data_IF_063817512432
#
_entry.id   IF_063817512432
#
_cell.length_a   1.000
_cell.length_b   1.000
_cell.length_c   1.000
_cell.angle_alpha   90.00
_cell.angle_beta   90.00
_cell.angle_gamma   90.00
#
_symmetry.space_group_name_H-M   'P 1'
#
loop_
_entity.id
_entity.type
_entity.pdbx_description
1 polymer ?
#
# COMPACT_ATOMS: atom_id res chain seq x y z
N UNK A 1 34.68 8.27 1.58
CA UNK A 1 33.20 8.35 0.30
C UNK A 1 33.34 7.38 -0.77
N UNK A 2 34.13 6.52 -1.05
CA UNK A 2 33.28 5.64 -1.88
C UNK A 2 33.27 4.17 -1.17
N UNK A 3 33.97 4.70 0.34
CA UNK A 3 32.86 3.41 1.59
C UNK A 3 31.80 3.75 2.24
N UNK A 4 31.65 5.23 2.13
CA UNK A 4 30.07 5.29 2.42
C UNK A 4 29.32 4.97 1.35
N UNK A 5 29.25 4.98 -0.12
CA UNK A 5 28.81 4.50 -1.08
C UNK A 5 28.54 2.77 -0.81
N UNK A 6 29.30 2.21 -0.52
CA UNK A 6 29.38 0.80 -1.03
C UNK A 6 28.77 -0.03 0.81
N UNK A 7 28.75 0.98 1.88
CA UNK A 7 28.14 0.97 3.44
C UNK A 7 26.78 1.59 3.21
N UNK A 8 26.42 1.79 2.28
CA UNK A 8 25.00 2.22 1.73
C UNK A 8 23.87 1.06 2.39
N UNK A 9 22.71 1.14 3.07
CA UNK A 9 22.05 -0.26 3.02
C UNK A 9 21.58 -0.49 1.27
N UNK A 10 21.68 -1.64 1.06
CA UNK A 10 20.58 -1.90 -0.06
C UNK A 10 18.98 -2.57 0.80
N UNK A 11 18.60 -1.75 -0.35
CA UNK A 11 16.83 -2.58 0.08
C UNK A 11 16.77 -3.98 0.02
N UNK A 12 16.16 -4.21 0.59
CA UNK A 12 15.55 -5.81 0.22
C UNK A 12 14.35 -6.30 -1.11
N UNK A 13 14.58 -7.11 -1.22
CA UNK A 13 13.03 -7.37 -2.37
C UNK A 13 12.32 -7.60 -1.66
N UNK A 14 11.17 -6.87 -2.12
CA UNK A 14 10.07 -6.93 -1.70
C UNK A 14 9.19 -8.27 -0.71
N UNK A 15 8.70 -8.79 -0.18
CA UNK A 15 8.35 -9.74 0.02
C UNK A 15 6.79 -10.29 -0.50
N UNK A 16 6.19 -11.42 -1.22
CA UNK A 16 5.48 -11.69 -1.89
C UNK A 16 4.38 -12.94 -0.93
N UNK A 17 3.55 -12.86 -1.56
CA UNK A 17 2.51 -12.93 -0.58
C UNK A 17 1.57 -12.01 0.24
N UNK A 18 0.35 -12.83 0.72
CA UNK A 18 -0.71 -12.42 1.56
C UNK A 18 -0.49 -12.49 3.11
N UNK A 19 -0.37 -11.29 3.99
CA UNK A 19 0.45 -11.26 4.78
C UNK A 19 -0.50 -10.68 6.35
N UNK A 20 -1.20 -11.32 7.00
CA UNK A 20 -2.30 -11.25 7.66
C UNK A 20 -2.07 -10.04 8.74
N UNK A 21 -2.96 -9.08 8.85
CA UNK A 21 -3.22 -7.99 10.17
C UNK A 21 -4.06 -7.77 10.88
N UNK A 22 -4.00 -6.84 12.14
CA UNK A 22 -4.79 -6.36 12.39
C UNK A 22 -4.82 -4.73 13.19
N UNK A 23 -5.82 -4.08 13.48
CA UNK A 23 -5.25 -2.71 13.72
C UNK A 23 -5.77 -3.23 15.69
N UNK A 24 -4.52 -2.27 16.18
CA UNK A 24 -4.82 -2.33 17.99
C UNK A 24 -6.17 -1.14 17.93
N UNK A 25 -6.62 -0.87 19.51
CA UNK A 25 -7.55 -0.31 19.62
C UNK A 25 -6.88 0.89 19.78
N UNK A 26 -6.00 1.51 19.22
CA UNK A 26 -5.43 2.88 18.94
C UNK A 26 -5.07 3.33 17.59
N UNK A 27 -5.60 2.11 16.53
CA UNK A 27 -5.61 2.72 15.38
C UNK A 27 -4.19 2.09 14.85
N UNK A 28 -3.04 1.10 15.25
CA UNK A 28 -2.00 1.42 14.98
C UNK A 28 -2.09 -0.56 14.46
N UNK A 29 -1.32 -0.67 12.96
CA UNK A 29 -1.32 -2.38 12.58
C UNK A 29 0.49 -2.33 12.89
N UNK A 30 0.21 -3.82 13.49
CA UNK A 30 1.47 -4.09 13.81
C UNK A 30 2.01 -5.14 12.55
N UNK A 31 3.00 -4.26 11.83
CA UNK A 31 3.71 -4.89 11.01
C UNK A 31 4.23 -6.82 10.84
N UNK A 32 3.74 -7.46 9.93
CA UNK A 32 4.36 -8.85 9.99
C UNK A 32 5.66 -8.55 10.02
N UNK A 33 6.63 -9.67 10.28
CA UNK A 33 8.16 -9.05 10.57
C UNK A 33 9.06 -8.97 9.36
N UNK A 34 8.55 -9.77 8.20
CA UNK A 34 9.06 -9.46 6.96
C UNK A 34 8.39 -8.28 6.01
N UNK A 35 7.44 -7.71 6.51
CA UNK A 35 6.85 -6.50 5.88
C UNK A 35 7.74 -5.58 6.67
N UNK A 36 8.09 -5.32 7.79
CA UNK A 36 8.86 -4.66 8.66
C UNK A 36 9.96 -4.69 8.26
N UNK A 37 10.63 -5.29 7.73
CA UNK A 37 11.84 -5.94 7.45
C UNK A 37 12.16 -4.83 6.30
N UNK A 38 11.02 -5.74 5.19
CA UNK A 38 11.56 -4.84 4.54
C UNK A 38 11.35 -3.38 4.09
N UNK A 39 10.36 -2.91 4.47
CA UNK A 39 9.89 -1.24 4.95
C UNK A 39 10.99 -0.79 5.48
N UNK A 40 11.47 -1.02 6.19
CA UNK A 40 12.85 -0.31 7.14
C UNK A 40 14.04 -0.48 6.59
N UNK A 41 14.03 -1.48 5.01
CA UNK A 41 15.51 -1.20 4.44
C UNK A 41 15.18 -0.18 3.70
N UNK A 42 13.85 0.48 3.28
CA UNK A 42 14.21 1.54 2.19
C UNK A 42 14.72 2.54 3.39
N UNK A 43 15.29 3.67 1.91
CA UNK A 43 15.82 5.01 2.46
C UNK A 43 14.44 5.95 3.30
N UNK A 44 13.40 5.39 3.17
CA UNK A 44 12.16 6.42 3.85
C UNK A 44 11.93 6.05 5.01
N UNK A 45 11.89 7.17 5.29
CA UNK A 45 11.29 7.08 6.98
C UNK A 45 9.98 7.16 7.43
N UNK A 46 9.14 8.28 6.64
CA UNK A 46 8.09 8.27 6.44
C UNK A 46 6.98 7.39 5.21
N UNK A 47 5.95 7.28 5.69
CA UNK A 47 4.89 5.98 5.02
C UNK A 47 3.93 6.91 5.04
N UNK A 48 3.05 7.28 3.21
CA UNK A 48 1.91 7.87 2.95
C UNK A 48 0.87 7.07 3.26
N UNK A 49 -0.13 6.99 4.35
CA UNK A 49 -1.28 5.27 4.86
C UNK A 49 -2.83 6.12 4.64
N UNK A 50 -2.97 5.25 3.02
CA UNK A 50 -4.51 6.19 2.85
C UNK A 50 -5.09 4.94 1.81
N UNK A 51 -6.33 6.20 1.22
CA UNK A 51 -7.17 5.18 0.25
C UNK A 51 -7.28 6.02 -0.93
N UNK A 52 -7.39 5.94 -1.96
CA UNK A 52 -7.36 6.41 -3.51
C UNK A 52 -9.22 5.80 -3.57
N UNK A 53 -9.53 5.09 -3.28
CA UNK A 53 -11.15 4.47 -3.56
C UNK A 53 -12.49 4.21 -2.51
N UNK A 54 -11.74 4.26 -1.31
CA UNK A 54 -12.37 4.33 -0.14
C UNK A 54 -13.14 3.21 -0.20
N UNK A 55 -12.40 2.16 -0.86
CA UNK A 55 -12.16 0.19 -0.60
C UNK A 55 -11.16 -0.38 0.29
N UNK A 56 -10.21 0.31 -0.04
CA UNK A 56 -8.73 -0.63 0.33
C UNK A 56 -7.89 0.91 0.78
N UNK A 57 -6.98 -0.47 2.03
CA UNK A 57 -5.94 0.83 2.40
C UNK A 57 -5.04 0.71 1.88
N UNK A 58 -3.91 1.70 1.14
CA UNK A 58 -2.64 2.05 0.85
C UNK A 58 -1.64 2.00 2.11
N UNK A 59 -0.76 1.46 1.92
CA UNK A 59 0.59 2.05 2.63
C UNK A 59 1.89 2.49 1.41
N UNK A 60 2.41 3.84 1.15
CA UNK A 60 3.32 3.68 0.58
C UNK A 60 4.43 4.21 0.77
N UNK A 61 5.78 3.72 0.88
CA UNK A 61 6.80 4.65 0.68
C UNK A 61 6.52 6.51 0.74
N UNK A 62 7.04 6.94 1.15
CA UNK A 62 6.79 8.44 0.80
C UNK A 62 7.19 8.62 -0.98
N UNK A 63 8.67 8.49 -1.08
CA UNK A 63 8.79 8.53 -2.15
C UNK A 63 8.47 7.92 -3.28
N UNK A 64 7.47 6.87 -3.55
CA UNK A 64 6.98 6.38 -4.30
C UNK A 64 5.62 7.00 -4.27
N UNK A 65 4.92 7.73 -3.29
CA UNK A 65 3.68 8.28 -3.25
C UNK A 65 4.03 9.71 -4.02
N UNK A 66 5.28 10.21 -3.73
CA UNK A 66 5.36 11.81 -4.28
C UNK A 66 5.79 11.59 -5.79
N UNK A 67 6.64 10.15 -6.20
CA UNK A 67 6.81 10.21 -7.46
C UNK A 67 5.00 9.48 -8.08
N UNK A 68 4.02 9.41 -8.09
CA UNK A 68 2.81 8.73 -8.19
C UNK A 68 2.35 10.26 -8.69
N UNK A 69 2.59 11.84 -7.79
CA UNK A 69 1.91 12.26 -7.68
C UNK A 69 2.44 13.59 -9.01
N UNK A 70 3.85 12.76 -9.12
CA UNK A 70 3.90 13.36 -10.35
C UNK A 70 3.80 12.85 -11.99
N UNK A 71 3.23 11.49 -11.39
CA UNK A 71 2.97 11.15 -12.75
C UNK A 71 1.42 11.58 -13.17
N UNK A 72 0.65 11.93 -11.83
CA UNK A 72 -0.16 12.43 -12.29
C UNK A 72 -0.43 13.89 -12.26
N UNK A 73 0.31 14.50 -12.27
CA UNK A 73 0.38 15.78 -12.69
C UNK A 73 0.77 15.90 -14.37
N UNK A 74 1.34 14.95 -14.57
CA UNK A 74 1.79 14.86 -16.11
C UNK A 74 0.69 13.83 -17.16
N UNK A 75 -0.63 14.00 -16.24
CA UNK A 75 -1.73 13.05 -17.08
C UNK A 75 -2.15 13.89 -17.84
N UNK A 76 -2.66 13.41 -19.45
CA UNK A 76 -3.43 13.78 -20.36
C UNK A 76 -5.19 13.83 -19.88
N UNK A 77 -5.94 13.84 -19.15
CA UNK A 77 -7.49 13.33 -18.98
C UNK A 77 -8.29 14.18 -18.17
N UNK A 78 -9.07 14.07 -17.59
CA UNK A 78 -10.14 15.09 -17.17
C UNK A 78 -9.41 15.46 -15.63
N UNK A 79 -8.81 16.50 -16.00
CA UNK A 79 -8.47 17.44 -14.52
C UNK A 79 -9.15 17.32 -13.41
N UNK A 80 -10.54 17.13 -13.69
CA UNK A 80 -10.61 17.21 -12.33
C UNK A 80 -11.33 15.53 -11.61
N UNK A 81 -11.12 14.75 -12.37
CA UNK A 81 -11.40 13.40 -12.28
C UNK A 81 -9.53 13.15 -11.28
N UNK A 82 -8.49 13.58 -11.94
CA UNK A 82 -6.83 13.71 -11.25
C UNK A 82 -7.25 14.44 -10.07
N UNK A 83 -7.93 15.46 -10.10
CA UNK A 83 -7.82 16.51 -8.56
C UNK A 83 -8.65 15.74 -7.58
N UNK A 84 -9.49 14.53 -7.92
CA UNK A 84 -11.04 14.21 -6.99
C UNK A 84 -10.13 13.12 -6.50
N UNK A 85 -9.26 12.33 -7.43
CA UNK A 85 -8.40 11.03 -7.04
C UNK A 85 -7.32 11.74 -5.48
N UNK A 86 -6.88 12.81 -5.99
CA UNK A 86 -5.80 13.29 -5.14
C UNK A 86 -6.16 13.93 -3.60
N UNK A 87 -7.43 14.81 -3.90
CA UNK A 87 -8.50 15.19 -2.78
C UNK A 87 -8.61 13.95 -2.03
N UNK A 88 -9.05 13.09 -2.42
CA UNK A 88 -9.45 11.52 -2.05
C UNK A 88 -8.23 10.96 -1.26
N UNK A 89 -6.93 10.64 -1.76
CA UNK A 89 -5.79 10.17 -1.01
C UNK A 89 -5.65 11.61 0.71
N UNK A 90 -5.42 12.51 -0.04
CA UNK A 90 -5.18 13.45 0.97
C UNK A 90 -6.31 13.47 2.23
N UNK A 91 -7.59 13.55 1.87
CA UNK A 91 -8.55 13.28 3.14
C UNK A 91 -8.68 11.85 4.19
N UNK A 92 -8.09 10.50 3.42
CA UNK A 92 -8.23 9.72 4.14
C UNK A 92 -6.92 9.50 4.56
N UNK A 93 -5.75 10.19 4.04
CA UNK A 93 -4.36 9.98 4.34
C UNK A 93 -3.12 10.71 5.29
N UNK A 94 -2.85 10.02 5.90
CA UNK A 94 -1.91 10.96 6.97
C UNK A 94 -0.54 10.05 6.27
N UNK A 95 0.55 10.98 6.85
CA UNK A 95 2.04 10.00 6.94
C UNK A 95 2.48 9.85 8.22
N UNK A 96 3.22 8.61 8.27
CA UNK A 96 3.16 8.16 9.71
C UNK A 96 4.72 7.42 9.14
N UNK A 97 5.46 7.21 10.72
CA UNK A 97 6.47 6.48 10.84
C UNK A 97 6.17 5.15 11.62
N UNK A 98 6.83 4.10 11.19
CA UNK A 98 7.18 2.75 12.02
C UNK A 98 7.92 3.12 13.15
N UNK A 99 7.08 2.84 14.25
CA UNK A 99 7.78 2.75 15.42
C UNK A 99 8.59 1.93 15.76
N UNK A 100 8.92 1.93 17.20
CA UNK A 100 9.93 0.95 18.04
C UNK A 100 9.18 -0.48 18.08
N UNK A 101 8.38 -0.59 18.00
CA UNK A 101 7.53 -1.75 18.35
C UNK A 101 6.85 -2.34 16.70
N UNK A 102 7.30 -1.57 15.96
CA UNK A 102 7.38 -2.06 14.20
C UNK A 102 5.42 -1.90 13.93
N UNK A 103 4.76 -0.84 14.35
CA UNK A 103 3.93 -0.65 14.19
C UNK A 103 3.49 0.74 13.47
N UNK A 104 2.17 1.03 12.71
CA UNK A 104 2.44 1.88 12.24
C UNK A 104 0.56 2.46 11.96
N UNK A 105 1.06 3.70 12.35
CA UNK A 105 -0.58 4.59 12.68
C UNK A 105 -1.99 4.54 11.12
N UNK A 106 -2.67 4.17 11.67
CA UNK A 106 -3.64 4.39 10.68
C UNK A 106 -4.64 5.43 11.20
N UNK A 107 -4.90 6.46 9.96
CA UNK A 107 -5.47 7.64 10.38
C UNK A 107 -7.16 7.66 10.46
N UNK A 108 -7.91 8.12 11.64
CA UNK A 108 -9.07 8.12 11.98
C UNK A 108 -9.95 8.16 10.72
N UNK A 109 -9.82 8.54 9.92
CA UNK A 109 -11.00 8.87 9.09
C UNK A 109 -11.07 7.88 8.24
N UNK A 110 -9.51 7.36 8.06
CA UNK A 110 -9.39 6.16 6.92
C UNK A 110 -10.16 4.83 7.67
N UNK A 111 -9.68 4.60 8.86
CA UNK A 111 -9.98 3.45 9.83
C UNK A 111 -11.85 3.38 9.52
N UNK A 112 -12.09 4.64 10.07
CA UNK A 112 -14.08 4.68 10.02
C UNK A 112 -14.32 4.64 8.74
N UNK A 113 -13.75 5.43 7.73
CA UNK A 113 -14.28 5.16 6.10
C UNK A 113 -14.25 3.95 5.83
N UNK A 114 -13.30 2.93 5.80
CA UNK A 114 -13.27 1.87 5.03
C UNK A 114 -13.78 0.65 6.24
N UNK A 115 -13.84 0.79 7.20
CA UNK A 115 -14.39 -0.12 8.30
C UNK A 115 -13.44 -1.25 8.72
N UNK A 116 -12.24 -0.68 9.09
CA UNK A 116 -11.07 -1.93 9.22
C UNK A 116 -11.09 -2.32 11.25
N UNK A 117 -11.65 -1.56 11.72
CA UNK A 117 -11.28 -1.41 13.15
C UNK A 117 -11.80 -3.03 13.18
N UNK A 118 -11.30 -3.66 14.12
CA UNK A 118 -12.22 -5.20 14.50
C UNK A 118 -11.71 -6.09 13.54
N UNK A 119 -11.29 -5.80 12.47
CA UNK A 119 -11.33 -6.51 11.29
C UNK A 119 -10.01 -7.24 11.02
N UNK A 120 -10.00 -8.91 10.49
CA UNK A 120 -8.33 -9.01 9.80
C UNK A 120 -8.34 -8.14 8.66
N UNK A 121 -7.57 -8.20 8.51
CA UNK A 121 -6.73 -7.61 7.24
C UNK A 121 -5.84 -8.17 6.33
N UNK A 122 -5.82 -8.44 5.25
CA UNK A 122 -4.20 -8.52 4.74
C UNK A 122 -3.46 -7.45 3.86
N UNK A 123 -2.19 -7.95 4.29
CA UNK A 123 -1.47 -6.61 3.48
C UNK A 123 -1.04 -7.67 2.41
N UNK A 124 -1.18 -7.15 0.97
CA UNK A 124 -0.56 -7.24 -0.46
C UNK A 124 0.51 -5.87 -0.96
N UNK A 125 1.66 -7.15 -1.24
CA UNK A 125 2.61 -6.35 -2.02
C UNK A 125 2.51 -5.61 -3.39
N UNK A 126 1.99 -4.66 -4.23
CA UNK A 126 2.03 -4.03 -5.07
C UNK A 126 3.27 -3.02 -5.44
N UNK A 127 4.46 -3.48 -6.56
CA UNK A 127 5.09 -2.52 -6.87
C UNK A 127 6.12 -1.79 -5.84
N UNK A 128 6.12 -2.17 -4.51
CA UNK A 128 7.19 -1.00 -3.39
C UNK A 128 6.14 -0.87 -2.39
N UNK A 129 5.08 -0.33 -2.92
CA UNK A 129 3.98 -0.44 -1.12
C UNK A 129 2.97 -1.57 -1.75
N UNK A 130 2.73 -1.26 0.26
CA UNK A 130 1.15 -2.29 0.26
C UNK A 130 -0.26 -2.58 0.10
N UNK A 131 -1.02 -2.73 -0.53
CA UNK A 131 -2.46 -2.62 -0.34
C UNK A 131 -2.93 -3.39 0.93
N UNK A 132 -3.36 -3.13 1.69
CA UNK A 132 -4.53 -3.14 3.04
C UNK A 132 -6.01 -3.14 2.79
N UNK A 133 -6.49 -4.94 3.19
CA UNK A 133 -7.74 -5.01 2.14
C UNK A 133 -8.33 -6.07 3.50
N UNK A 134 -9.52 -5.79 3.53
CA UNK A 134 -10.43 -6.97 4.94
C UNK A 134 -10.73 -7.90 4.39
N UNK A 135 -10.90 -9.02 5.50
CA UNK A 135 -11.15 -10.13 4.67
C UNK A 135 -12.35 -10.60 4.53
N UNK A 136 -13.46 -9.66 4.42
CA UNK A 136 -14.05 -9.84 3.96
C UNK A 136 -14.24 -9.12 2.51
N UNK A 137 -13.59 -8.18 2.14
CA UNK A 137 -13.62 -7.29 0.54
C UNK A 137 -13.01 -8.41 -0.13
N UNK A 138 -11.74 -9.06 0.62
CA UNK A 138 -10.39 -10.36 -0.30
C UNK A 138 -11.61 -11.18 -0.97
N UNK A 139 -12.80 -11.68 0.07
CA UNK A 139 -13.77 -12.72 -0.12
C UNK A 139 -14.40 -12.42 -1.24
N UNK A 140 -14.70 -11.12 -0.99
CA UNK A 140 -15.65 -10.62 -2.20
C UNK A 140 -15.03 -10.88 -3.96
N UNK A 141 -14.19 -10.39 -3.93
CA UNK A 141 -12.96 -10.15 -5.16
C UNK A 141 -13.12 -11.34 -5.23
N UNK A 142 -13.11 -12.25 -5.22
CA UNK A 142 -12.51 -13.89 -5.14
C UNK A 142 -13.89 -14.35 -5.69
N UNK A 143 -15.02 -14.19 -5.36
CA UNK A 143 -16.20 -14.67 -6.18
C UNK A 143 -16.39 -14.55 -7.64
N UNK A 144 -16.30 -13.59 -8.07
CA UNK A 144 -15.83 -13.44 -9.40
C UNK A 144 -15.06 -14.87 -10.11
N UNK A 145 -15.34 -15.61 -11.23
CA UNK A 145 -14.47 -16.46 -12.07
C UNK A 145 -13.25 -16.60 -12.07
N UNK A 146 -12.13 -16.86 -11.35
CA UNK A 146 -10.83 -16.59 -10.95
C UNK A 146 -10.35 -17.70 -12.37
N UNK A 147 -10.76 -18.33 -12.90
CA UNK A 147 -10.20 -19.00 -14.29
C UNK A 147 -10.22 -17.82 -15.14
N UNK A 148 -11.58 -17.35 -15.30
CA UNK A 148 -11.70 -16.12 -16.55
C UNK A 148 -10.68 -15.12 -16.37
N UNK A 149 -10.99 -14.68 -15.50
CA UNK A 149 -9.31 -14.02 -15.34
C UNK A 149 -8.26 -14.08 -15.63
N UNK A 150 -7.74 -15.16 -14.93
CA UNK A 150 -6.46 -16.17 -15.35
C UNK A 150 -6.15 -16.08 -16.77
N UNK A 151 -7.25 -16.55 -17.52
CA UNK A 151 -6.96 -16.49 -19.37
C UNK A 151 -6.96 -15.12 -19.80
N UNK A 152 -7.88 -14.32 -19.54
CA UNK A 152 -7.70 -12.71 -20.21
C UNK A 152 -6.02 -12.12 -19.37
N UNK A 153 -5.62 -12.45 -18.14
CA UNK A 153 -4.20 -11.88 -18.01
C UNK A 153 -3.25 -12.86 -18.45
N UNK A 154 -3.40 -14.06 -18.54
CA UNK A 154 -2.09 -14.92 -19.34
C UNK A 154 -2.21 -14.31 -20.89
N UNK A 155 -3.77 -14.30 -21.41
CA UNK A 155 -3.38 -13.59 -22.24
C UNK A 155 -2.71 -12.61 -22.89
N UNK A 156 -3.04 -11.78 -22.14
CA UNK A 156 -2.35 -10.11 -21.96
C UNK A 156 -0.53 -10.23 -21.83
N UNK A 157 -0.21 -11.22 -21.26
CA UNK A 157 1.26 -11.42 -20.74
C UNK A 157 2.34 -12.43 -22.39
N UNK A 158 0.88 -13.20 -22.75
CA UNK A 158 1.54 -13.78 -24.23
C UNK A 158 1.93 -12.88 -25.28
N UNK A 159 0.90 -11.81 -25.42
CA UNK A 159 1.37 -10.90 -26.32
C UNK A 159 2.17 -9.71 -26.50
N UNK A 160 2.57 -9.94 -25.01
CA UNK A 160 4.04 -8.47 -24.84
C UNK A 160 4.90 -9.35 -24.69
N UNK A 161 5.46 -11.10 -24.73
CA UNK A 161 6.46 -11.21 -24.86
C UNK A 161 6.65 -11.66 -26.40
#
# INVERSE_FOLDING_TARGET
>A
MAEEIQNAPIPLRQPQGSYPGKLDDKGRLKLPVKVEAYLRSLPDKEFFVTSVDKCTARIYPISIWMATVKKLDALDGPQEDIAAYVRTAHRFGAEAEIDGSGRLQFNPELRRGLGLEGEGLHLIPVNGWYEVITDGKMHLSEEESSEARKYRVEGMLRKKS
#
